data_IF_514163688120
#
_entry.id   IF_514163688120
#
_cell.length_a   1.000
_cell.length_b   1.000
_cell.length_c   1.000
_cell.angle_alpha   90.00
_cell.angle_beta   90.00
_cell.angle_gamma   90.00
#
_symmetry.space_group_name_H-M   'P 1'
#
loop_
_entity.id
_entity.type
_entity.pdbx_description
1 polymer ?
#
# COMPACT_ATOMS: atom_id res chain seq x y z
N UNK A 1 -1.70 -8.86 16.42
CA UNK A 1 -0.64 -8.36 15.43
C UNK A 1 -0.52 -9.60 14.80
N UNK A 2 -0.86 -9.12 13.12
CA UNK A 2 -1.24 -9.75 11.80
C UNK A 2 0.28 -11.07 11.81
N UNK A 3 0.25 -12.46 11.89
CA UNK A 3 1.55 -12.72 11.25
C UNK A 3 2.42 -12.03 9.98
N UNK A 4 3.35 -11.74 10.30
CA UNK A 4 4.13 -10.55 9.69
C UNK A 4 4.52 -9.80 9.47
N UNK A 5 3.59 -8.72 10.80
CA UNK A 5 3.85 -7.05 11.14
C UNK A 5 5.49 -7.74 11.60
N UNK A 6 5.94 -6.72 11.65
CA UNK A 6 7.50 -6.31 12.07
C UNK A 6 8.78 -7.70 11.80
N UNK A 7 8.32 -8.20 10.25
CA UNK A 7 8.85 -9.17 10.19
C UNK A 7 9.69 -8.25 8.74
N UNK A 8 11.08 -8.70 8.55
CA UNK A 8 11.84 -8.36 7.57
C UNK A 8 11.26 -8.41 6.03
N UNK A 9 10.90 -7.21 4.78
CA UNK A 9 10.79 -7.47 3.87
C UNK A 9 11.91 -8.06 2.99
N UNK A 10 10.94 -8.96 2.27
CA UNK A 10 11.90 -10.01 1.73
C UNK A 10 11.20 -10.33 0.05
N UNK A 11 12.19 -9.67 -0.73
CA UNK A 11 12.36 -9.23 -2.03
C UNK A 11 12.70 -10.17 -2.91
N UNK A 12 12.69 -10.63 -3.99
CA UNK A 12 13.66 -10.98 -5.44
C UNK A 12 14.73 -9.92 -6.02
N UNK A 13 13.75 -8.75 -5.38
CA UNK A 13 14.13 -7.09 -6.72
C UNK A 13 13.29 -6.85 -7.86
N UNK A 14 12.47 -7.41 -7.96
CA UNK A 14 11.22 -7.28 -8.81
C UNK A 14 10.06 -6.84 -7.84
N UNK A 15 9.16 -5.69 -8.58
CA UNK A 15 7.84 -5.18 -8.22
C UNK A 15 6.96 -6.18 -8.28
N UNK A 16 6.63 -7.10 -8.97
CA UNK A 16 5.65 -8.39 -9.17
C UNK A 16 4.25 -7.47 -9.66
N UNK A 17 3.99 -6.51 -10.84
CA UNK A 17 2.81 -5.81 -10.78
C UNK A 17 1.64 -6.62 -10.71
N UNK A 18 2.02 -8.00 -11.44
CA UNK A 18 1.02 -9.12 -11.76
C UNK A 18 0.51 -9.31 -10.49
N UNK A 19 0.86 -9.27 -9.45
CA UNK A 19 0.26 -9.24 -7.95
C UNK A 19 -0.40 -8.24 -7.46
N UNK A 20 -0.69 -7.02 -7.85
CA UNK A 20 -1.17 -6.00 -6.96
C UNK A 20 -1.71 -4.90 -8.04
N UNK A 21 -1.68 -4.82 -9.17
CA UNK A 21 -2.30 -4.41 -10.45
C UNK A 21 -3.09 -4.38 -10.88
N UNK A 22 -4.09 -3.24 -10.78
CA UNK A 22 -5.46 -3.27 -10.61
C UNK A 22 -6.17 -4.05 -10.34
N UNK A 23 -6.04 -4.43 -8.91
CA UNK A 23 -6.45 -5.19 -7.95
C UNK A 23 -7.06 -4.16 -6.87
N UNK A 24 -7.94 -4.57 -6.46
CA UNK A 24 -8.18 -3.60 -4.96
C UNK A 24 -7.76 -4.51 -3.58
N UNK A 25 -7.64 -4.10 -2.68
CA UNK A 25 -6.51 -4.45 -1.68
C UNK A 25 -7.71 -3.32 -0.24
N UNK A 26 -7.89 -4.44 0.68
CA UNK A 26 -8.40 -3.76 1.71
C UNK A 26 -7.07 -3.96 3.56
N UNK A 27 -7.17 -2.34 3.60
CA UNK A 27 -6.79 -1.97 5.01
C UNK A 27 -7.03 -3.56 6.10
N UNK A 28 -6.19 -4.11 7.04
CA UNK A 28 -6.41 -4.86 7.88
C UNK A 28 -7.53 -4.07 9.42
N UNK A 29 -7.57 -2.94 9.39
CA UNK A 29 -7.64 -2.42 10.54
C UNK A 29 -9.17 -1.41 10.35
N UNK A 30 -8.98 -0.88 8.68
CA UNK A 30 -10.57 0.02 8.84
C UNK A 30 -11.20 -0.50 7.36
N UNK A 31 -12.50 -0.38 7.30
CA UNK A 31 -13.08 -0.69 6.07
C UNK A 31 -12.55 0.44 4.83
N UNK A 32 -11.43 0.99 4.74
CA UNK A 32 -10.73 1.41 3.59
C UNK A 32 -10.27 0.43 3.14
N UNK A 33 -10.24 0.63 1.70
CA UNK A 33 -9.26 -0.35 0.41
C UNK A 33 -8.47 0.97 -0.08
N UNK A 34 -7.74 0.07 -1.22
CA UNK A 34 -6.82 0.87 -2.26
C UNK A 34 -6.52 0.03 -3.53
N UNK A 35 -6.10 0.88 -4.41
CA UNK A 35 -6.16 -0.38 -5.24
C UNK A 35 -4.79 0.75 -6.19
N UNK A 36 -3.68 0.26 -6.63
CA UNK A 36 -2.72 0.53 -7.38
C UNK A 36 -2.85 0.46 -8.79
N UNK A 37 -2.45 1.29 -9.64
CA UNK A 37 -2.62 1.47 -11.21
C UNK A 37 -2.06 2.34 -11.59
N UNK A 38 -1.55 1.90 -13.08
CA UNK A 38 -0.60 2.92 -13.84
C UNK A 38 -1.40 3.53 -14.92
N UNK A 39 -0.79 4.49 -15.12
CA UNK A 39 -1.12 5.62 -16.24
C UNK A 39 0.21 6.03 -17.23
N UNK A 40 -0.09 6.84 -18.19
CA UNK A 40 1.37 7.40 -19.11
C UNK A 40 2.01 7.98 -18.38
N UNK A 41 2.17 8.44 -17.02
CA UNK A 41 2.69 9.16 -15.95
C UNK A 41 2.95 8.37 -14.95
N UNK A 42 2.71 7.24 -14.92
CA UNK A 42 3.49 6.27 -13.95
C UNK A 42 2.18 5.29 -13.44
N UNK A 43 2.66 5.25 -11.98
CA UNK A 43 2.18 4.31 -11.01
C UNK A 43 1.57 5.18 -9.80
N UNK A 44 -0.19 5.06 -9.48
CA UNK A 44 -0.73 6.30 -8.88
C UNK A 44 -1.40 4.97 -7.68
N UNK A 45 -1.79 5.33 -6.48
CA UNK A 45 -2.55 4.84 -5.85
C UNK A 45 -4.27 5.68 -5.93
N UNK A 46 -5.43 4.85 -5.79
CA UNK A 46 -6.59 5.13 -5.51
C UNK A 46 -6.59 4.56 -3.93
N UNK A 47 -7.00 5.79 -2.95
CA UNK A 47 -7.80 5.35 -2.27
C UNK A 47 -8.97 5.53 -1.95
N UNK A 48 -9.86 4.03 -1.08
CA UNK A 48 -11.06 4.60 -1.34
C UNK A 48 -11.63 4.74 0.36
N UNK A 49 -11.77 5.73 0.98
CA UNK A 49 -12.51 6.37 2.49
C UNK A 49 -13.50 5.48 2.53
N UNK A 50 -13.97 5.16 3.65
CA UNK A 50 -15.07 4.59 4.08
C UNK A 50 -15.83 5.63 5.66
N UNK A 51 -15.78 6.35 5.87
CA UNK A 51 -16.53 7.09 6.99
C UNK A 51 -17.42 6.42 7.75
N UNK A 52 -18.02 5.61 7.35
CA UNK A 52 -19.66 5.23 7.98
C UNK A 52 -19.62 4.65 9.20
N UNK A 53 -18.03 4.11 9.49
CA UNK A 53 -17.94 3.74 10.72
C UNK A 53 -18.14 4.65 11.81
N UNK A 54 -17.69 6.06 11.45
CA UNK A 54 -16.93 7.33 12.23
C UNK A 54 -18.42 8.02 12.47
N UNK A 55 -18.90 8.15 11.70
CA UNK A 55 -20.33 8.74 11.06
C UNK A 55 -21.68 8.20 11.70
N UNK A 56 -21.81 6.67 12.01
CA UNK A 56 -22.39 6.17 12.45
C UNK A 56 -23.99 5.89 11.49
N UNK A 57 -23.45 5.83 10.40
CA UNK A 57 -24.10 5.60 9.07
C UNK A 57 -23.81 5.23 8.07
N UNK A 58 -24.38 5.05 6.95
CA UNK A 58 -23.87 4.65 5.63
C UNK A 58 -23.66 6.25 5.15
N UNK A 59 -22.50 6.32 4.58
CA UNK A 59 -21.87 7.69 3.85
C UNK A 59 -20.97 7.14 2.41
N UNK A 60 -21.32 7.90 1.34
CA UNK A 60 -20.25 7.55 0.42
C UNK A 60 -19.25 7.68 0.64
N UNK A 61 -18.26 6.74 -0.04
CA UNK A 61 -17.12 6.32 -0.02
C UNK A 61 -16.03 7.44 -0.47
N UNK A 62 -14.99 7.92 0.22
CA UNK A 62 -14.30 8.93 -0.85
C UNK A 62 -13.00 8.16 -1.74
N UNK A 63 -12.76 8.92 -2.78
CA UNK A 63 -11.58 8.42 -3.37
C UNK A 63 -10.59 9.46 -3.25
N UNK A 64 -9.59 9.41 -3.49
CA UNK A 64 -8.39 10.01 -2.91
C UNK A 64 -6.92 9.46 -4.04
N UNK A 65 -6.43 10.53 -4.71
CA UNK A 65 -5.52 9.36 -5.67
C UNK A 65 -4.00 10.22 -5.06
N UNK A 66 -2.68 9.12 -4.93
CA UNK A 66 -1.89 9.84 -4.90
C UNK A 66 -0.49 9.05 -5.84
N UNK A 67 0.44 10.01 -6.48
CA UNK A 67 1.30 9.78 -7.45
C UNK A 67 2.05 8.45 -6.29
N UNK A 68 2.91 7.47 -7.46
CA UNK A 68 3.52 6.56 -6.84
C UNK A 68 5.42 6.56 -7.21
N UNK A 69 6.27 6.36 -6.73
CA UNK A 69 7.69 6.32 -7.88
C UNK A 69 8.23 5.01 -7.66
N UNK A 70 8.04 4.85 -8.44
CA UNK A 70 9.30 3.38 -8.31
C UNK A 70 10.36 3.23 -7.98
N UNK A 71 10.63 2.89 -6.78
CA UNK A 71 12.72 2.78 -5.98
C UNK A 71 13.07 1.56 -6.34
N UNK A 72 13.99 1.31 -6.66
CA UNK A 72 14.97 0.30 -7.00
C UNK A 72 14.44 -0.70 -7.57
N UNK A 73 13.14 -0.40 -8.52
CA UNK A 73 12.60 -1.68 -9.51
C UNK A 73 11.44 -2.79 -8.48
N UNK A 74 11.61 -2.52 -7.03
CA UNK A 74 11.33 -3.71 -6.36
C UNK A 74 9.77 -3.05 -5.81
N UNK A 75 9.48 -1.86 -5.22
CA UNK A 75 8.56 -0.93 -4.58
C UNK A 75 8.10 0.67 -4.74
N UNK A 76 6.83 0.73 -4.40
CA UNK A 76 6.43 1.81 -4.92
C UNK A 76 6.27 2.83 -3.68
N UNK A 77 6.72 4.02 -4.09
CA UNK A 77 6.88 4.91 -2.50
C UNK A 77 5.89 5.90 -2.63
N UNK A 78 5.21 6.43 -1.96
CA UNK A 78 4.04 7.50 -1.86
C UNK A 78 4.85 9.06 -2.50
N UNK A 79 4.08 9.61 -3.42
CA UNK A 79 4.82 10.92 -3.76
C UNK A 79 4.28 11.89 -3.41
N UNK A 80 4.26 11.86 -1.75
CA UNK A 80 4.36 12.88 -0.70
C UNK A 80 5.62 13.24 0.07
N UNK A 81 5.53 15.00 0.23
CA UNK A 81 6.26 15.39 1.94
C UNK A 81 5.72 15.03 2.95
N UNK A 82 5.90 14.05 3.47
CA UNK A 82 5.30 13.31 4.66
C UNK A 82 6.50 13.53 5.64
N UNK A 83 6.53 14.50 7.04
CA UNK A 83 7.29 14.49 8.11
C UNK A 83 7.71 13.47 8.57
N UNK A 84 6.98 12.23 8.67
CA UNK A 84 6.87 10.74 9.19
C UNK A 84 7.42 9.85 8.03
N UNK A 85 7.74 10.00 6.95
CA UNK A 85 8.32 9.32 6.01
C UNK A 85 7.09 8.83 4.75
N UNK A 86 7.64 8.59 4.10
CA UNK A 86 6.23 7.97 2.70
C UNK A 86 6.05 6.92 2.84
N UNK A 87 4.68 6.09 2.99
CA UNK A 87 4.62 4.44 2.71
C UNK A 87 5.09 4.31 1.53
N UNK A 88 5.76 2.99 1.69
CA UNK A 88 5.80 2.38 0.35
C UNK A 88 5.12 1.06 0.31
N UNK A 89 4.79 0.25 -0.66
CA UNK A 89 3.79 -0.47 -1.27
C UNK A 89 5.02 -1.47 -1.74
N UNK A 90 4.30 -2.82 -1.95
CA UNK A 90 5.47 -3.67 -2.29
C UNK A 90 4.90 -5.64 -2.55
N UNK A 91 5.82 -6.25 -3.11
CA UNK A 91 4.85 -7.53 -2.89
C UNK A 91 5.92 -8.37 -2.28
N UNK A 92 5.35 -9.51 -1.31
CA UNK A 92 6.78 -9.96 -0.30
C UNK A 92 6.66 -11.28 -0.65
N UNK A 93 7.58 -11.60 -1.02
CA UNK A 93 8.27 -13.09 -1.98
C UNK A 93 8.21 -14.40 -1.05
N UNK A 94 7.83 -14.20 0.23
CA UNK A 94 8.11 -15.10 1.75
C UNK A 94 6.59 -15.06 2.09
N UNK A 95 5.95 -14.15 2.28
CA UNK A 95 4.03 -13.96 2.38
C UNK A 95 3.64 -14.03 1.38
N UNK A 96 3.71 -13.96 0.03
CA UNK A 96 2.95 -14.02 -0.94
C UNK A 96 1.81 -12.66 -1.20
N UNK A 97 2.04 -11.95 -0.87
CA UNK A 97 1.28 -10.52 -0.18
C UNK A 97 1.78 -9.83 -0.48
N UNK A 98 0.82 -8.51 -0.73
CA UNK A 98 1.12 -6.72 -0.66
C UNK A 98 1.59 -6.62 0.82
N UNK A 99 2.45 -5.91 0.88
CA UNK A 99 2.71 -5.16 2.23
C UNK A 99 3.38 -3.77 2.25
N UNK A 100 3.01 -2.62 3.13
CA UNK A 100 3.10 -2.18 2.98
C UNK A 100 4.39 -1.81 4.35
N UNK A 101 5.45 -1.10 4.08
CA UNK A 101 6.99 -1.15 4.54
C UNK A 101 6.88 0.79 4.88
N UNK A 102 7.74 0.75 5.40
CA UNK A 102 8.57 2.02 5.91
C UNK A 102 9.93 2.06 5.35
N UNK A 103 10.51 2.82 4.57
CA UNK A 103 11.87 3.15 3.98
C UNK A 103 12.82 3.24 5.09
N UNK A 104 12.18 4.18 6.23
CA UNK A 104 13.12 4.54 7.35
C UNK A 104 13.27 3.69 8.45
N UNK A 105 12.59 2.73 8.34
CA UNK A 105 12.52 1.87 9.23
C UNK A 105 13.02 0.27 9.11
N UNK A 106 14.21 0.17 8.08
CA UNK A 106 15.06 -0.27 7.37
C UNK A 106 13.92 -1.35 6.90
N UNK A 107 13.16 -0.98 6.37
CA UNK A 107 12.15 -1.49 5.84
C UNK A 107 11.48 -3.37 6.05
N UNK A 108 10.94 -2.77 7.51
CA UNK A 108 10.46 -3.42 8.09
C UNK A 108 8.75 -3.64 7.49
N UNK A 109 8.29 -4.37 7.88
CA UNK A 109 6.76 -4.96 7.39
C UNK A 109 6.16 -3.93 8.71
N UNK A 110 5.36 -3.02 7.86
CA UNK A 110 4.03 -2.24 8.74
C UNK A 110 2.99 -2.89 9.27
N UNK A 111 2.48 -3.26 7.73
CA UNK A 111 0.90 -3.93 7.49
C UNK A 111 1.08 -4.87 6.33
N UNK A 112 0.28 -6.09 6.59
CA UNK A 112 -0.28 -6.77 5.47
C UNK A 112 -1.49 -6.20 4.53
N UNK A 113 -1.33 -5.96 3.91
CA UNK A 113 -2.97 -5.94 2.76
C UNK A 113 -3.99 -7.41 2.70
N UNK A 114 -5.06 -7.48 2.39
CA UNK A 114 -6.20 -8.00 2.43
C UNK A 114 -6.87 -8.22 0.67
#
# INVERSE_FOLDING_TARGET
MAKGENEQFTTDGNLHEEQFLNKTFSYTDTADSFKIQKDSKGYFLTKYIDESAQEGKEVPVKEETVRLKLTNGTFLVEDVSKDDGNLAYAYDTKLKKVVFINPYNKFKIMLIAN
#
